data_IF_133068013548
#
_entry.id   IF_133068013548
#
_cell.length_a   1.000
_cell.length_b   1.000
_cell.length_c   1.000
_cell.angle_alpha   90.00
_cell.angle_beta   90.00
_cell.angle_gamma   90.00
#
_symmetry.space_group_name_H-M   'P 1'
#
loop_
_entity.id
_entity.type
_entity.pdbx_description
1 polymer ?
#
# COMPACT_ATOMS: atom_id res chain seq x y z
N UNK A 1 25.15 15.88 14.07
CA UNK A 1 24.28 14.88 14.27
C UNK A 1 23.16 15.21 13.12
N UNK A 2 22.96 14.28 12.33
CA UNK A 2 21.87 14.71 10.58
C UNK A 2 21.69 13.46 10.11
N UNK A 3 21.66 12.45 11.55
CA UNK A 3 21.54 10.43 10.88
C UNK A 3 20.50 10.47 10.85
N UNK A 4 19.11 10.59 11.73
CA UNK A 4 17.90 9.91 11.56
C UNK A 4 17.08 10.19 10.26
N UNK A 5 17.27 11.63 9.97
CA UNK A 5 16.56 12.01 8.73
C UNK A 5 16.80 11.24 7.49
N UNK A 6 17.89 11.27 7.55
CA UNK A 6 18.44 10.19 6.20
C UNK A 6 18.37 8.97 6.30
N UNK A 7 18.38 8.47 7.42
CA UNK A 7 17.81 7.12 8.05
C UNK A 7 16.57 6.24 7.44
N UNK A 8 15.12 7.34 7.57
CA UNK A 8 13.85 7.17 7.49
C UNK A 8 13.78 7.20 5.52
N UNK A 9 14.45 8.12 5.27
CA UNK A 9 14.17 8.26 3.28
C UNK A 9 14.77 7.34 3.10
N UNK A 10 16.20 6.95 3.53
CA UNK A 10 16.94 5.49 2.68
C UNK A 10 16.05 4.35 3.02
N UNK A 11 15.51 4.43 4.09
CA UNK A 11 14.67 2.90 4.27
C UNK A 11 13.16 2.84 3.67
N UNK A 12 12.82 4.27 3.60
CA UNK A 12 11.35 4.45 2.55
C UNK A 12 11.99 4.13 1.11
N UNK A 13 13.10 4.49 0.50
CA UNK A 13 13.20 4.03 -1.04
C UNK A 13 14.30 3.00 -0.65
N UNK A 14 14.30 2.24 0.36
CA UNK A 14 14.30 0.61 0.24
C UNK A 14 12.96 -0.32 0.26
N UNK A 15 12.19 0.07 1.06
CA UNK A 15 10.34 -0.41 0.91
C UNK A 15 9.83 -0.18 -0.53
N UNK A 16 10.11 0.39 -0.92
CA UNK A 16 9.20 1.42 -2.24
C UNK A 16 10.46 0.87 -3.51
N UNK A 17 11.04 0.10 -3.01
CA UNK A 17 12.05 -0.20 -4.24
C UNK A 17 12.84 0.91 -5.32
N UNK A 18 13.36 1.94 -4.68
CA UNK A 18 13.67 3.40 -5.61
C UNK A 18 15.17 3.16 -5.19
N UNK A 19 16.06 1.94 -4.65
CA UNK A 19 17.75 2.37 -4.30
C UNK A 19 18.18 1.79 -5.47
N UNK A 20 19.57 2.29 -6.00
CA UNK A 20 20.05 1.40 -6.73
C UNK A 20 20.55 0.41 -6.10
N UNK A 21 21.03 -0.80 -6.82
CA UNK A 21 21.13 -1.86 -6.89
C UNK A 21 22.34 -1.91 -5.79
N UNK A 22 23.61 -1.09 -5.65
CA UNK A 22 24.49 -0.88 -4.76
C UNK A 22 24.04 -0.34 -3.76
N UNK A 23 23.37 0.80 -3.57
CA UNK A 23 22.96 0.96 -1.93
C UNK A 23 21.63 0.11 -1.21
N UNK A 24 21.14 -0.70 -2.09
CA UNK A 24 20.73 -1.52 -1.66
C UNK A 24 21.09 -2.92 -1.25
N UNK A 25 22.28 -2.91 -2.04
CA UNK A 25 23.36 -4.25 -0.79
C UNK A 25 24.13 -3.32 -0.02
N UNK A 26 24.28 -2.50 0.00
CA UNK A 26 24.85 -1.56 1.43
C UNK A 26 23.93 -1.70 2.34
N UNK A 27 22.67 -1.52 2.10
CA UNK A 27 21.34 -1.58 3.19
C UNK A 27 21.18 -3.05 3.67
N UNK A 28 21.08 -3.55 2.96
CA UNK A 28 21.16 -4.94 3.39
C UNK A 28 22.25 -5.68 4.30
N UNK A 29 23.57 -5.38 3.72
CA UNK A 29 24.69 -5.67 4.98
C UNK A 29 24.11 -5.11 6.32
N UNK A 30 23.67 -3.61 6.44
CA UNK A 30 23.12 -2.73 7.56
C UNK A 30 22.40 -3.38 8.32
N UNK A 31 20.66 -3.99 7.63
CA UNK A 31 20.26 -4.97 8.50
C UNK A 31 20.48 -5.88 8.80
N UNK A 32 21.49 -6.34 8.52
CA UNK A 32 22.26 -7.63 9.28
C UNK A 32 23.07 -7.37 10.84
N UNK A 33 23.61 -6.39 10.16
CA UNK A 33 24.62 -5.70 11.41
C UNK A 33 24.20 -5.00 12.66
N UNK A 34 22.69 -3.78 12.15
CA UNK A 34 22.13 -3.56 13.37
C UNK A 34 20.80 -3.48 13.06
N UNK A 35 20.50 -3.78 14.59
CA UNK A 35 18.76 -4.32 14.99
C UNK A 35 18.52 -2.84 15.05
N UNK A 36 18.77 -1.78 15.43
CA UNK A 36 18.22 -0.82 15.51
C UNK A 36 17.59 -0.62 13.67
N UNK A 37 17.71 -0.60 12.89
CA UNK A 37 17.19 -0.31 11.29
C UNK A 37 16.44 -1.51 11.13
N UNK A 38 16.78 -2.60 11.45
CA UNK A 38 15.80 -4.12 11.81
C UNK A 38 14.53 -3.81 12.22
N UNK A 39 14.17 -3.04 13.64
CA UNK A 39 13.04 -2.78 14.17
C UNK A 39 12.27 -1.90 13.05
N UNK A 40 13.07 -0.48 12.91
CA UNK A 40 12.30 0.20 12.25
C UNK A 40 11.96 -0.28 10.85
N UNK A 41 12.71 -0.77 10.38
CA UNK A 41 11.88 -1.63 9.16
C UNK A 41 10.33 -2.62 9.39
N UNK A 42 10.71 -2.72 10.29
CA UNK A 42 10.03 -3.68 10.80
C UNK A 42 8.57 -3.14 11.24
N UNK A 43 8.66 -1.84 11.67
CA UNK A 43 7.61 -0.94 12.32
C UNK A 43 7.12 -0.01 11.20
N UNK A 44 7.43 0.52 10.55
CA UNK A 44 7.69 0.82 9.23
C UNK A 44 6.66 0.18 7.84
N UNK A 45 6.88 -1.42 8.00
CA UNK A 45 6.29 -2.26 7.14
C UNK A 45 4.95 -2.45 7.50
N UNK A 46 4.90 -2.71 8.81
CA UNK A 46 3.73 -2.72 9.99
C UNK A 46 2.76 -1.93 9.76
N UNK A 47 3.39 -0.95 9.76
CA UNK A 47 1.98 0.49 9.68
C UNK A 47 2.02 0.95 8.14
N UNK A 48 2.13 0.83 7.54
CA UNK A 48 2.37 0.64 6.12
C UNK A 48 1.15 -0.68 5.67
N UNK A 49 1.27 -1.89 6.39
CA UNK A 49 0.27 -2.82 5.96
C UNK A 49 -1.31 -2.44 6.58
N UNK A 50 -1.20 -1.70 7.99
CA UNK A 50 -2.60 -1.47 8.30
C UNK A 50 -3.40 -0.41 7.64
N UNK A 51 -2.37 0.91 7.29
CA UNK A 51 -3.07 2.08 6.01
C UNK A 51 -3.59 1.20 5.15
N UNK A 52 -2.77 1.09 4.22
CA UNK A 52 -3.57 -0.41 2.65
C UNK A 52 -4.75 -1.10 3.43
N UNK A 53 -4.83 -1.74 4.77
CA UNK A 53 -5.26 -2.83 4.77
C UNK A 53 -7.02 -1.82 5.10
N UNK A 54 -6.64 -0.79 5.95
CA UNK A 54 -7.43 0.03 6.18
C UNK A 54 -7.87 0.86 4.69
N UNK A 55 -7.42 1.30 4.01
CA UNK A 55 -7.75 1.85 2.82
C UNK A 55 -8.66 0.93 2.03
N UNK A 56 -8.25 -0.59 2.03
CA UNK A 56 -8.86 -1.26 1.02
C UNK A 56 -10.41 -1.37 1.35
N UNK A 57 -10.61 -1.47 3.00
CA UNK A 57 -11.87 -1.66 3.96
C UNK A 57 -12.26 -0.18 2.86
N UNK A 58 -11.99 1.00 3.25
CA UNK A 58 -12.46 2.22 3.23
C UNK A 58 -12.96 2.06 1.33
N UNK A 59 -12.25 1.65 0.55
CA UNK A 59 -13.17 1.08 -0.87
C UNK A 59 -14.02 0.37 -1.10
N UNK A 60 -13.75 -0.78 -0.36
CA UNK A 60 -14.68 -1.77 -0.67
C UNK A 60 -16.22 -1.30 -0.19
N UNK A 61 -15.87 -0.73 1.33
CA UNK A 61 -17.39 0.00 1.49
C UNK A 61 -17.83 1.10 0.31
N UNK A 62 -16.97 1.70 -0.41
CA UNK A 62 -17.50 2.52 -1.19
C UNK A 62 -18.02 1.88 -2.72
N UNK A 63 -17.32 0.89 -2.72
CA UNK A 63 -17.70 0.03 -4.04
C UNK A 63 -18.97 -0.59 -3.32
N UNK A 64 -19.22 -0.92 -2.51
CA UNK A 64 -20.56 -1.50 -2.06
C UNK A 64 -21.65 -0.78 -2.13
N UNK A 65 -21.48 0.21 -1.41
CA UNK A 65 -22.21 1.52 -2.09
C UNK A 65 -22.71 1.90 -3.58
N UNK A 66 -22.12 2.04 -4.09
CA UNK A 66 -21.55 2.21 -5.91
C UNK A 66 -22.25 1.05 -6.44
N UNK A 67 -22.35 -0.02 -6.27
CA UNK A 67 -22.83 -1.37 -6.38
C UNK A 67 -24.52 -1.25 -6.32
N UNK A 68 -24.72 -0.86 -5.02
CA UNK A 68 -25.97 -0.98 -4.53
C UNK A 68 -26.73 0.22 -4.94
N UNK A 69 -26.59 0.97 -5.53
CA UNK A 69 -27.17 2.21 -6.27
C UNK A 69 -27.20 2.12 -7.29
N UNK A 70 -26.82 1.16 -7.86
CA UNK A 70 -26.46 0.52 -9.44
C UNK A 70 -27.45 -0.46 -9.91
N UNK A 71 -27.44 -1.26 -9.27
CA UNK A 71 -28.28 -2.34 -8.85
C UNK A 71 -29.46 -2.57 -8.72
N UNK A 72 -29.48 -1.52 -7.86
CA UNK A 72 -30.68 -1.61 -7.02
C UNK A 72 -31.65 -0.68 -7.57
N UNK A 73 -31.43 0.42 -8.07
CA UNK A 73 -32.43 2.29 -8.62
C UNK A 73 -32.90 1.49 -9.97
N UNK A 74 -34.24 1.76 -10.43
CA UNK A 74 -34.51 0.92 -11.72
C UNK A 74 -33.99 2.06 -12.33
N UNK A 75 -33.58 3.20 -13.10
CA UNK A 75 -33.19 4.40 -13.09
C UNK A 75 -31.55 3.84 -13.91
N UNK A 76 -31.25 2.95 -13.29
CA UNK A 76 -29.51 2.07 -14.04
C UNK A 76 -29.70 0.85 -14.76
N UNK A 77 -31.48 0.42 -14.88
CA UNK A 77 -31.62 -1.22 -14.98
C UNK A 77 -30.80 -1.52 -16.91
N UNK A 78 -31.32 -0.57 -17.64
CA UNK A 78 -30.93 -0.48 -19.32
C UNK A 78 -29.30 -0.72 -19.47
N UNK A 79 -28.51 -0.20 -18.18
CA UNK A 79 -27.07 0.00 -18.08
C UNK A 79 -26.44 -1.63 -17.28
N UNK A 80 -27.39 -1.55 -16.46
CA UNK A 80 -26.67 -3.33 -15.90
C UNK A 80 -27.21 -4.82 -16.71
N UNK A 81 -28.48 -4.64 -17.78
CA UNK A 81 -28.60 -5.26 -18.75
C UNK A 81 -27.42 -5.48 -19.75
N UNK A 82 -27.10 -3.92 -20.23
CA UNK A 82 -25.86 -4.20 -21.45
C UNK A 82 -24.63 -4.47 -20.41
N UNK A 83 -24.38 -4.57 -19.32
CA UNK A 83 -23.36 -5.22 -18.62
C UNK A 83 -22.81 -6.58 -18.42
N UNK A 84 -24.79 -7.03 -18.02
CA UNK A 84 -24.87 -8.55 -18.13
C UNK A 84 -24.73 -9.43 -19.23
N UNK A 85 -25.10 -8.76 -20.58
CA UNK A 85 -25.32 -9.38 -22.05
C UNK A 85 -23.53 -9.62 -22.33
N UNK A 86 -22.91 -9.05 -21.59
CA UNK A 86 -21.38 -8.95 -21.83
C UNK A 86 -20.70 -10.62 -21.13
N UNK A 87 -21.49 -11.16 -20.27
CA UNK A 87 -21.07 -12.41 -19.61
C UNK A 87 -22.19 -13.44 -19.84
#
# INVERSE_FOLDING_TARGET
MKTLFNHTEHLEAYILDKLSPEDRLIFDAQLLLDREVQDNLHWQKRSYGIVKAHGREQLRTQLKKIEQELFSKSVHKNFVQRILSYF
#
